data_IF_638034789824
#
_entry.id   IF_638034789824
#
_cell.length_a   1.000
_cell.length_b   1.000
_cell.length_c   1.000
_cell.angle_alpha   90.00
_cell.angle_beta   90.00
_cell.angle_gamma   90.00
#
_symmetry.space_group_name_H-M   'P 1'
#
loop_
_entity.id
_entity.type
_entity.pdbx_description
1 polymer ?
#
# COMPACT_ATOMS: atom_id res chain seq x y z
N UNK A 1 22.56 19.56 5.20
CA UNK A 1 22.69 19.62 7.12
C UNK A 1 21.98 18.18 6.43
N UNK A 2 22.21 17.15 7.15
CA UNK A 2 22.00 15.74 7.25
C UNK A 2 20.63 15.33 7.97
N UNK A 3 19.71 15.13 7.38
CA UNK A 3 18.39 14.31 7.78
C UNK A 3 18.43 12.73 8.36
N UNK A 4 17.87 13.07 9.96
CA UNK A 4 17.73 11.98 10.45
C UNK A 4 16.77 11.36 10.12
N UNK A 5 17.89 10.07 10.82
CA UNK A 5 16.14 8.94 9.68
C UNK A 5 14.85 8.69 11.03
N UNK A 6 14.14 8.90 9.91
CA UNK A 6 12.91 8.65 10.80
C UNK A 6 12.68 7.07 11.04
N UNK A 7 12.67 6.98 11.87
CA UNK A 7 11.89 5.68 12.67
C UNK A 7 10.28 5.07 12.37
N UNK A 8 10.41 3.91 11.94
CA UNK A 8 9.19 4.11 11.21
C UNK A 8 8.33 3.47 12.33
N UNK A 9 7.71 3.73 13.01
CA UNK A 9 6.79 4.26 13.91
C UNK A 9 4.88 3.23 13.37
N UNK A 10 5.13 2.33 13.55
CA UNK A 10 3.66 1.59 12.66
C UNK A 10 2.62 2.26 12.93
N UNK A 11 1.88 2.63 12.29
CA UNK A 11 0.73 3.32 12.26
C UNK A 11 -0.53 2.69 11.94
N UNK A 12 -0.11 1.28 12.20
CA UNK A 12 -1.22 0.43 12.20
C UNK A 12 -2.60 0.53 13.21
N UNK A 13 -3.02 0.79 13.91
CA UNK A 13 -4.10 1.35 14.51
C UNK A 13 -5.08 2.18 14.48
N UNK A 14 -5.13 2.89 12.99
CA UNK A 14 -5.73 4.16 12.86
C UNK A 14 -7.14 4.36 11.77
N UNK A 15 -7.49 3.24 11.65
CA UNK A 15 -8.45 3.16 10.65
C UNK A 15 -9.59 3.89 10.65
N UNK A 16 -10.09 3.78 11.81
CA UNK A 16 -11.55 4.25 12.85
C UNK A 16 -11.01 5.81 13.31
N UNK A 17 -9.70 6.15 13.49
CA UNK A 17 -9.18 7.71 14.25
C UNK A 17 -8.28 8.02 13.39
N UNK A 18 -7.21 7.64 12.51
CA UNK A 18 -6.36 8.50 11.57
C UNK A 18 -7.11 9.35 10.61
N UNK A 19 -7.95 9.96 10.62
CA UNK A 19 -7.97 11.38 9.80
C UNK A 19 -7.10 12.40 10.47
N UNK A 20 -5.91 12.16 11.50
CA UNK A 20 -5.40 13.75 12.43
C UNK A 20 -4.33 13.58 11.33
N UNK A 21 -3.82 14.63 10.84
CA UNK A 21 -2.10 15.20 10.63
C UNK A 21 -1.87 15.60 12.13
N UNK A 22 -0.84 15.55 12.50
CA UNK A 22 -0.06 15.76 13.88
C UNK A 22 -0.57 17.29 14.18
N UNK A 23 -1.58 17.96 14.40
CA UNK A 23 -2.06 18.84 15.14
C UNK A 23 -1.85 17.99 16.25
N UNK A 24 -0.94 18.72 17.24
CA UNK A 24 -1.05 18.34 18.71
C UNK A 24 -2.09 18.21 19.65
N UNK A 25 -2.53 17.29 20.13
CA UNK A 25 -3.72 17.10 20.96
C UNK A 25 -3.68 18.32 22.03
N UNK A 26 -4.27 19.48 21.58
CA UNK A 26 -4.40 20.12 22.44
C UNK A 26 -5.25 19.00 24.20
N UNK A 27 -4.41 18.75 25.20
CA UNK A 27 -5.65 18.03 25.98
C UNK A 27 -6.24 19.47 26.36
N UNK A 28 -7.70 19.03 26.35
CA UNK A 28 -8.62 19.61 26.41
C UNK A 28 -9.44 18.83 27.01
N UNK A 29 -8.83 17.73 28.04
CA UNK A 29 -10.11 16.93 29.46
C UNK A 29 -8.34 16.67 30.37
N UNK A 30 -8.88 17.33 31.42
CA UNK A 30 -7.84 16.73 32.55
C UNK A 30 -7.98 15.71 32.75
N UNK A 31 -7.03 14.82 32.42
CA UNK A 31 -6.33 13.28 32.45
C UNK A 31 -6.85 12.81 33.57
N UNK A 32 -7.95 12.00 33.72
CA UNK A 32 -8.14 11.31 34.75
C UNK A 32 -7.00 10.52 35.80
N UNK A 33 -6.66 10.82 36.69
CA UNK A 33 -5.37 9.99 37.36
C UNK A 33 -5.87 8.02 37.22
N UNK A 34 -5.16 7.48 36.24
CA UNK A 34 -5.20 6.43 36.08
C UNK A 34 -5.26 5.54 38.03
N UNK A 35 -6.15 5.26 38.12
CA UNK A 35 -5.97 4.69 39.50
C UNK A 35 -5.89 3.32 39.56
N UNK A 36 -5.46 2.24 40.52
CA UNK A 36 -5.28 1.08 40.53
C UNK A 36 -6.43 0.19 40.24
N UNK A 37 -7.81 0.53 41.18
CA UNK A 37 -9.43 0.40 40.51
C UNK A 37 -9.27 0.12 38.83
N UNK A 38 -9.22 1.02 38.39
CA UNK A 38 -8.76 1.00 36.96
C UNK A 38 -8.16 0.38 36.05
N UNK A 39 -7.11 0.61 36.40
CA UNK A 39 -6.18 -0.49 36.27
C UNK A 39 -6.18 -1.79 35.68
N UNK A 40 -7.19 -2.17 37.24
CA UNK A 40 -7.51 -3.82 37.19
C UNK A 40 -8.80 -4.38 36.04
N UNK A 41 -10.16 -3.06 36.75
CA UNK A 41 -11.10 -3.26 35.52
C UNK A 41 -10.58 -3.60 33.74
N UNK A 42 -9.78 -2.88 33.87
CA UNK A 42 -9.55 -2.80 32.41
C UNK A 42 -8.73 -3.95 31.84
N UNK A 43 -7.70 -4.54 32.89
CA UNK A 43 -6.77 -5.75 32.31
C UNK A 43 -7.73 -6.61 32.63
N UNK A 44 -8.78 -6.92 33.34
CA UNK A 44 -9.77 -8.39 33.69
C UNK A 44 -10.88 -8.01 32.73
N UNK A 45 -11.06 -7.20 32.30
CA UNK A 45 -12.00 -6.65 30.87
C UNK A 45 -11.56 -7.31 29.63
N UNK A 46 -9.96 -7.04 29.44
CA UNK A 46 -9.36 -7.52 28.29
C UNK A 46 -8.93 -8.98 28.37
N UNK A 47 -8.87 -9.24 29.22
CA UNK A 47 -8.62 -10.86 29.61
C UNK A 47 -9.73 -11.52 29.37
N UNK A 48 -11.07 -11.05 29.93
CA UNK A 48 -12.25 -11.95 29.56
C UNK A 48 -12.36 -11.85 28.37
N UNK A 49 -12.37 -10.76 27.29
CA UNK A 49 -12.45 -10.77 25.82
C UNK A 49 -11.49 -11.81 25.48
N UNK A 50 -10.07 -11.56 25.51
CA UNK A 50 -9.40 -12.79 25.12
C UNK A 50 -9.90 -14.44 25.35
N UNK A 51 -10.06 -14.37 26.58
CA UNK A 51 -10.44 -15.95 26.60
C UNK A 51 -11.74 -16.36 25.90
N UNK A 52 -12.58 -15.10 25.48
CA UNK A 52 -13.97 -15.58 24.86
C UNK A 52 -14.01 -15.33 23.12
N UNK A 53 -13.33 -14.86 22.99
CA UNK A 53 -13.35 -14.21 21.69
C UNK A 53 -12.24 -14.02 20.46
N UNK A 54 -10.88 -14.29 21.33
CA UNK A 54 -10.01 -14.50 20.61
C UNK A 54 -9.75 -15.52 19.27
N UNK A 55 -8.98 -15.53 18.56
CA UNK A 55 -8.80 -16.70 17.31
C UNK A 55 -8.83 -18.13 18.09
N UNK A 56 -7.65 -17.56 18.30
CA UNK A 56 -6.89 -19.06 19.02
C UNK A 56 -7.20 -19.26 20.78
N UNK A 57 -7.95 -19.94 20.86
CA UNK A 57 -8.41 -20.30 22.38
C UNK A 57 -6.58 -20.48 23.57
N UNK A 58 -5.96 -21.22 23.06
CA UNK A 58 -4.58 -21.38 23.92
C UNK A 58 -3.55 -20.24 23.53
N UNK A 59 -3.25 -19.29 22.77
CA UNK A 59 -3.10 -18.14 22.64
C UNK A 59 -3.71 -17.08 23.58
N UNK A 60 -5.01 -17.09 23.66
CA UNK A 60 -5.85 -15.95 23.94
C UNK A 60 -5.89 -16.14 25.61
N UNK A 61 -5.47 -17.46 26.21
CA UNK A 61 -5.32 -17.70 27.43
C UNK A 61 -3.78 -17.28 28.05
N UNK A 62 -3.07 -17.40 27.23
CA UNK A 62 -1.31 -17.27 27.25
C UNK A 62 -1.77 -15.39 27.09
N UNK A 63 -1.73 -15.27 26.17
CA UNK A 63 -2.03 -13.42 26.59
C UNK A 63 -3.10 -13.10 27.72
N UNK A 64 -4.03 -13.37 27.87
CA UNK A 64 -4.39 -13.13 29.26
C UNK A 64 -3.56 -13.18 30.47
N UNK A 65 -3.08 -14.30 30.55
CA UNK A 65 -2.40 -14.98 31.71
C UNK A 65 -1.51 -13.66 32.14
N UNK A 66 -0.41 -13.40 30.63
CA UNK A 66 0.21 -12.55 31.08
C UNK A 66 -0.04 -10.89 31.61
N UNK A 67 -1.25 -10.82 31.32
CA UNK A 67 -1.34 -9.03 31.63
C UNK A 67 -1.99 -9.14 32.99
N UNK A 68 -2.03 -10.40 33.44
CA UNK A 68 -2.59 -10.43 34.72
C UNK A 68 -1.84 -10.47 35.69
N UNK A 69 -0.04 -11.08 35.26
CA UNK A 69 0.76 -11.42 35.78
C UNK A 69 1.43 -10.08 35.94
N UNK A 70 1.66 -9.03 34.99
CA UNK A 70 1.90 -8.18 34.78
C UNK A 70 1.28 -7.17 35.95
N UNK A 71 0.33 -7.05 35.66
CA UNK A 71 -0.53 -6.25 36.96
C UNK A 71 -0.17 -6.53 38.07
N UNK A 72 -0.43 -7.92 38.24
CA UNK A 72 -0.02 -8.29 40.04
C UNK A 72 1.80 -7.80 39.93
N UNK A 73 2.64 -7.75 39.23
CA UNK A 73 3.88 -7.53 39.36
C UNK A 73 3.63 -5.87 39.38
N UNK A 74 2.95 -5.32 39.45
CA UNK A 74 2.62 -3.82 39.73
C UNK A 74 3.82 -3.29 38.23
N UNK A 75 3.04 -3.74 37.37
CA UNK A 75 4.21 -3.26 35.78
C UNK A 75 3.42 -2.15 35.49
N UNK A 76 2.48 -1.97 35.91
CA UNK A 76 1.73 -0.80 35.36
C UNK A 76 1.44 0.33 36.53
N UNK A 77 1.77 0.07 37.98
CA UNK A 77 1.46 1.21 38.83
C UNK A 77 2.13 2.64 38.45
N UNK A 78 3.26 2.93 37.74
CA UNK A 78 4.48 3.77 37.46
C UNK A 78 3.66 4.83 36.43
N UNK A 79 2.76 4.08 35.50
CA UNK A 79 2.45 4.32 34.29
C UNK A 79 0.69 5.52 34.84
N UNK A 80 1.13 6.99 34.27
CA UNK A 80 -0.07 8.13 34.80
C UNK A 80 -0.79 8.49 34.19
N UNK A 81 -0.02 7.56 32.73
CA UNK A 81 -1.44 8.36 31.61
C UNK A 81 -2.06 7.26 30.92
N UNK A 82 -3.69 7.38 30.61
CA UNK A 82 -4.18 6.57 30.09
C UNK A 82 -3.42 6.13 28.62
N UNK A 83 -3.14 7.17 27.85
CA UNK A 83 -2.29 7.01 26.81
C UNK A 83 -0.99 5.94 26.69
N UNK A 84 -0.45 5.91 27.42
CA UNK A 84 1.07 5.40 28.36
C UNK A 84 0.52 3.94 28.77
N UNK A 85 -0.39 3.74 29.36
CA UNK A 85 -1.32 2.46 29.81
C UNK A 85 -1.91 1.49 28.67
N UNK A 86 -2.62 2.14 27.95
CA UNK A 86 -2.84 1.67 26.56
C UNK A 86 -1.78 1.12 25.62
N UNK A 87 -0.42 1.60 25.35
CA UNK A 87 0.73 1.17 24.94
C UNK A 87 1.38 0.47 25.67
N UNK A 88 1.49 0.41 27.13
CA UNK A 88 2.00 -1.23 27.84
C UNK A 88 1.36 -2.15 27.77
N UNK A 89 0.08 -2.13 27.38
CA UNK A 89 -1.08 -2.88 27.73
C UNK A 89 -0.62 -3.73 25.74
N UNK A 90 -0.89 -2.45 24.95
CA UNK A 90 -1.02 -2.97 23.60
C UNK A 90 1.04 -3.87 23.20
N UNK A 91 1.59 -3.55 24.18
CA UNK A 91 2.79 -3.96 23.78
C UNK A 91 3.02 -5.32 24.61
N UNK A 92 2.24 -5.44 25.59
CA UNK A 92 2.10 -6.47 26.43
C UNK A 92 1.47 -7.53 25.77
N UNK A 93 0.09 -7.01 25.03
CA UNK A 93 -0.23 -7.91 23.97
C UNK A 93 0.19 -8.90 22.79
N UNK A 94 1.02 -8.32 22.58
CA UNK A 94 1.89 -8.21 21.20
C UNK A 94 2.94 -8.82 21.30
N UNK A 95 3.61 -9.11 22.59
CA UNK A 95 5.02 -9.45 22.57
C UNK A 95 4.63 -11.67 22.84
N UNK A 96 3.24 -11.94 23.00
CA UNK A 96 2.98 -13.12 23.23
C UNK A 96 3.50 -14.27 21.60
N UNK A 97 2.40 -13.38 20.33
CA UNK A 97 2.32 -14.15 19.28
C UNK A 97 2.77 -12.99 17.87
N UNK A 98 2.86 -11.89 18.14
CA UNK A 98 3.23 -11.02 17.53
C UNK A 98 2.15 -10.28 16.51
N UNK A 99 0.87 -10.58 17.29
CA UNK A 99 -0.65 -10.26 15.87
C UNK A 99 -0.77 -8.55 16.15
N UNK A 100 -0.59 -7.82 14.96
CA UNK A 100 -0.32 -6.66 14.65
C UNK A 100 -1.96 -6.36 14.75
N UNK A 101 -3.25 -7.17 15.11
CA UNK A 101 -4.16 -6.18 15.60
C UNK A 101 -4.70 -6.23 16.99
N UNK A 102 -3.73 -6.93 17.89
CA UNK A 102 -4.01 -6.41 18.81
C UNK A 102 -3.54 -5.25 19.87
N UNK A 103 -4.22 -4.32 19.36
CA UNK A 103 -4.05 -3.04 20.38
C UNK A 103 -5.15 -2.46 21.16
N UNK A 104 -4.66 -2.03 22.38
CA UNK A 104 -5.67 -0.98 23.62
C UNK A 104 -5.41 0.65 23.05
N UNK A 105 -6.37 1.19 23.12
CA UNK A 105 -6.78 2.58 23.06
C UNK A 105 -7.46 3.41 23.76
N UNK A 106 -6.73 4.75 24.30
CA UNK A 106 -8.20 5.31 24.90
C UNK A 106 -8.55 6.17 24.10
N UNK A 107 -10.18 5.93 23.88
CA UNK A 107 -10.52 6.40 23.11
C UNK A 107 -12.34 6.50 23.78
N UNK A 108 -12.51 7.41 24.21
CA UNK A 108 -13.86 7.02 25.18
C UNK A 108 -15.09 7.32 24.45
N UNK A 109 -14.83 8.49 22.87
CA UNK A 109 -16.02 8.17 22.06
C UNK A 109 -16.28 7.39 20.85
N UNK A 110 -15.14 6.71 21.20
CA UNK A 110 -14.96 5.81 19.95
C UNK A 110 -16.45 4.78 19.92
N UNK A 111 -16.13 4.53 18.43
CA UNK A 111 -17.88 3.42 18.44
C UNK A 111 -16.63 1.95 18.49
N UNK A 112 -18.04 0.81 19.23
CA UNK A 112 -17.18 -0.25 19.78
C UNK A 112 -18.62 -1.37 19.10
N UNK A 113 -17.88 -2.59 18.27
CA UNK A 113 -18.16 -3.87 18.69
C UNK A 113 -19.37 -4.68 19.75
N UNK A 114 -20.61 -4.84 19.31
CA UNK A 114 -21.19 -5.08 20.42
C UNK A 114 -21.45 -6.67 20.47
N UNK A 115 -20.81 -7.49 21.25
CA UNK A 115 -21.19 -9.13 20.79
C UNK A 115 -22.24 -9.21 21.53
N UNK A 116 -23.38 -9.72 20.00
CA UNK A 116 -24.39 -10.39 20.51
C UNK A 116 -24.49 -11.50 21.70
N UNK A 117 -26.16 -12.32 21.68
CA UNK A 117 -25.60 -13.50 22.72
C UNK A 117 -25.00 -14.57 22.49
N UNK A 118 -24.61 -14.56 20.89
CA UNK A 118 -23.71 -15.33 20.65
C UNK A 118 -22.52 -15.16 19.73
N UNK A 119 -22.35 -14.29 20.77
CA UNK A 119 -20.58 -13.88 20.60
C UNK A 119 -20.19 -12.84 19.51
N UNK A 120 -19.47 -12.14 19.00
CA UNK A 120 -19.15 -11.79 17.79
C UNK A 120 -19.35 -12.15 16.79
N UNK A 121 -20.35 -11.99 15.55
CA UNK A 121 -20.41 -12.35 14.15
C UNK A 121 -19.74 -12.43 13.12
N UNK A 122 -19.85 -13.64 12.48
CA UNK A 122 -18.65 -14.01 11.26
C UNK A 122 -19.09 -12.90 10.42
N UNK A 123 -18.02 -12.36 10.15
CA UNK A 123 -18.38 -11.36 8.58
C UNK A 123 -19.35 -12.12 7.86
N UNK A 124 -19.88 -11.43 6.67
CA UNK A 124 -20.39 -12.37 5.58
C UNK A 124 -20.48 -11.13 4.51
N UNK A 125 -20.01 -11.58 3.74
CA UNK A 125 -19.80 -10.57 2.00
C UNK A 125 -21.44 -9.80 1.69
N UNK A 126 -20.72 -8.91 1.72
CA UNK A 126 -22.12 -7.95 1.42
C UNK A 126 -22.09 -7.70 -0.08
N UNK A 127 -23.40 -7.21 -0.70
CA UNK A 127 -23.52 -6.36 -1.90
C UNK A 127 -23.20 -4.88 -1.33
N UNK A 128 -22.50 -4.15 -2.89
CA UNK A 128 -22.11 -2.69 -2.53
C UNK A 128 -23.45 -1.60 -2.10
N UNK A 129 -24.58 -2.36 -2.63
CA UNK A 129 -25.66 -1.74 -2.66
C UNK A 129 -26.52 -2.22 -1.20
N UNK A 130 -25.72 -2.89 -0.70
CA UNK A 130 -26.65 -3.11 0.73
C UNK A 130 -27.52 -2.50 1.72
N UNK A 131 -28.32 -2.48 1.99
CA UNK A 131 -28.72 -1.47 3.18
C UNK A 131 -27.66 -1.60 4.48
N UNK A 132 -27.60 -0.64 5.16
CA UNK A 132 -26.67 -0.66 6.21
C UNK A 132 -26.81 -1.96 6.95
N UNK A 133 -25.96 -2.42 7.81
CA UNK A 133 -26.20 -3.79 8.53
C UNK A 133 -27.18 -2.73 9.94
N UNK A 134 -28.06 -3.17 10.75
CA UNK A 134 -28.54 -2.13 11.77
C UNK A 134 -27.56 -2.87 12.93
N UNK A 135 -26.49 -3.80 13.10
CA UNK A 135 -25.39 -4.11 14.26
C UNK A 135 -24.72 -3.61 13.71
N UNK A 136 -24.01 -2.91 12.81
CA UNK A 136 -22.78 -1.69 12.66
C UNK A 136 -23.24 -0.64 13.49
N UNK A 137 -21.46 -0.11 14.16
CA UNK A 137 -21.65 1.16 14.41
C UNK A 137 -22.08 2.27 13.58
N UNK A 138 -23.05 2.90 13.90
CA UNK A 138 -23.27 4.11 13.27
C UNK A 138 -22.50 5.27 13.09
N UNK A 139 -21.81 5.25 11.84
CA UNK A 139 -20.73 6.75 11.38
C UNK A 139 -20.85 8.00 11.94
N UNK A 140 -20.46 8.31 12.53
CA UNK A 140 -20.39 9.96 13.47
C UNK A 140 -20.56 10.26 12.18
N UNK A 141 -21.21 11.89 12.43
CA UNK A 141 -20.80 13.32 11.52
C UNK A 141 -19.42 13.47 11.30
N UNK A 142 -18.81 13.54 12.10
CA UNK A 142 -17.39 14.20 12.19
C UNK A 142 -16.56 13.14 11.79
N UNK A 143 -16.75 11.69 12.23
CA UNK A 143 -16.07 10.63 11.50
C UNK A 143 -16.10 10.50 9.88
N UNK A 144 -17.53 10.89 9.16
CA UNK A 144 -17.79 10.99 7.75
C UNK A 144 -17.38 11.73 7.08
N UNK A 145 -17.16 13.22 7.90
CA UNK A 145 -16.55 14.43 7.34
C UNK A 145 -15.40 14.15 6.82
N UNK A 146 -14.38 13.40 8.09
CA UNK A 146 -13.29 12.98 8.05
C UNK A 146 -12.86 12.18 6.76
N UNK A 147 -13.59 11.22 6.70
CA UNK A 147 -13.47 10.25 5.51
C UNK A 147 -13.84 10.78 3.88
N UNK A 148 -14.75 11.76 3.99
CA UNK A 148 -14.74 13.08 2.87
C UNK A 148 -13.44 13.51 2.38
N UNK A 149 -12.79 14.28 3.80
CA UNK A 149 -12.04 15.17 3.45
C UNK A 149 -10.64 13.83 3.02
N UNK A 150 -10.67 12.75 3.21
CA UNK A 150 -9.22 11.65 2.79
C UNK A 150 -10.10 10.98 1.78
N UNK A 151 -11.48 12.24 1.03
CA UNK A 151 -11.25 11.13 -0.40
C UNK A 151 -11.78 9.58 -0.66
N UNK A 152 -12.36 8.93 1.09
CA UNK A 152 -12.56 7.74 1.18
C UNK A 152 -11.22 6.97 0.85
N UNK A 153 -10.30 7.48 1.14
CA UNK A 153 -8.80 6.53 0.80
C UNK A 153 -8.18 6.90 -0.29
N UNK A 154 -9.03 6.98 -1.31
CA UNK A 154 -8.80 7.18 -2.82
C UNK A 154 -7.58 8.46 -2.96
N UNK A 155 -6.49 8.55 -3.09
CA UNK A 155 -5.52 9.43 -2.97
C UNK A 155 -5.15 10.27 -4.31
N UNK A 156 -4.98 8.95 -5.39
CA UNK A 156 -4.66 9.47 -6.60
C UNK A 156 -5.14 8.41 -8.05
N UNK A 157 -5.83 9.14 -9.10
CA UNK A 157 -6.05 7.74 -10.46
C UNK A 157 -5.83 9.05 -11.21
N UNK A 158 -4.76 8.04 -12.15
CA UNK A 158 -3.88 8.89 -12.93
C UNK A 158 -3.76 7.45 -13.89
N UNK A 159 -3.44 7.95 -15.19
CA UNK A 159 -3.49 7.36 -16.59
C UNK A 159 -1.33 7.62 -16.87
N UNK A 160 -0.64 6.79 -17.03
CA UNK A 160 0.54 6.84 -17.16
C UNK A 160 0.92 6.97 -18.19
N UNK A 161 1.79 7.15 -18.71
CA UNK A 161 2.77 6.87 -20.45
C UNK A 161 2.35 5.61 -20.61
N UNK A 162 2.07 5.17 -21.98
CA UNK A 162 2.16 4.03 -22.49
C UNK A 162 0.31 3.28 -22.24
N UNK A 163 -0.31 3.93 -21.51
CA UNK A 163 -1.95 4.05 -21.66
C UNK A 163 -2.05 3.17 -19.97
N UNK A 164 -1.10 3.03 -18.98
CA UNK A 164 -1.29 2.34 -17.73
C UNK A 164 -2.16 3.43 -17.16
N UNK A 165 -2.80 2.43 -16.30
CA UNK A 165 -3.54 3.18 -15.04
C UNK A 165 -2.99 2.81 -13.94
N UNK A 166 -2.96 3.92 -12.99
CA UNK A 166 -2.59 3.94 -12.13
C UNK A 166 -3.20 4.76 -10.61
N UNK A 167 -3.52 3.41 -9.85
CA UNK A 167 -4.99 3.93 -8.67
C UNK A 167 -4.25 4.07 -7.20
N UNK A 168 -3.55 4.93 -6.57
CA UNK A 168 -3.64 5.12 -5.14
C UNK A 168 -4.59 5.08 -3.98
N UNK A 169 -4.34 4.17 -3.06
CA UNK A 169 -5.45 3.99 -2.68
C UNK A 169 -4.45 4.19 -0.73
N UNK A 170 -5.07 4.99 0.28
CA UNK A 170 -4.64 4.91 1.33
C UNK A 170 -5.50 4.10 2.44
N UNK A 171 -6.63 3.36 1.97
CA UNK A 171 -7.43 2.87 3.23
C UNK A 171 -8.86 1.97 2.32
N UNK A 172 -9.31 1.00 2.66
CA UNK A 172 -10.50 0.52 2.06
C UNK A 172 -11.47 0.95 3.44
N UNK A 173 -12.42 1.88 2.82
CA UNK A 173 -13.43 2.81 3.23
C UNK A 173 -14.75 1.85 3.37
N UNK A 174 -15.81 1.78 3.73
CA UNK A 174 -16.95 1.03 3.64
C UNK A 174 -17.72 2.90 3.76
N UNK A 175 -19.32 1.97 2.87
CA UNK A 175 -20.23 2.56 2.76
C UNK A 175 -20.35 3.09 1.88
N UNK A 176 -22.05 3.85 0.89
CA UNK A 176 -22.49 4.02 -0.72
C UNK A 176 -21.18 5.25 -1.24
N UNK A 177 -20.78 6.04 -0.48
CA UNK A 177 -20.10 6.95 -0.37
C UNK A 177 -18.81 6.83 -0.98
N UNK A 178 -17.76 5.96 -0.43
CA UNK A 178 -16.84 5.15 -0.41
C UNK A 178 -16.51 4.23 -1.44
N UNK A 179 -17.56 3.51 -1.59
CA UNK A 179 -17.70 2.90 -3.30
C UNK A 179 -17.90 3.62 -4.76
N UNK A 180 -18.94 4.81 -4.52
CA UNK A 180 -19.23 6.08 -5.17
C UNK A 180 -17.38 6.23 -5.39
N UNK A 181 -16.64 6.92 -4.71
CA UNK A 181 -15.50 7.41 -4.97
C UNK A 181 -14.48 6.85 -6.05
N UNK A 182 -14.01 5.13 -5.35
CA UNK A 182 -13.50 4.47 -5.80
C UNK A 182 -13.67 3.90 -6.77
N UNK A 183 -15.31 3.55 -7.10
CA UNK A 183 -15.92 3.52 -8.98
C UNK A 183 -15.63 4.64 -9.60
N UNK A 184 -15.35 6.35 -9.32
CA UNK A 184 -14.94 6.96 -9.98
C UNK A 184 -13.72 6.61 -10.29
N UNK A 185 -12.61 6.51 -9.50
CA UNK A 185 -11.21 6.49 -10.11
C UNK A 185 -11.05 5.12 -10.73
N UNK A 186 -11.80 4.20 -10.68
CA UNK A 186 -11.79 3.00 -12.01
C UNK A 186 -12.54 3.28 -13.07
N UNK A 187 -13.43 3.97 -13.24
CA UNK A 187 -14.30 4.92 -14.26
C UNK A 187 -12.96 5.44 -15.25
N UNK A 188 -12.83 6.04 -14.59
CA UNK A 188 -11.22 6.78 -15.00
C UNK A 188 -10.70 6.22 -15.91
N UNK A 189 -9.62 4.97 -15.41
CA UNK A 189 -9.13 4.01 -15.80
C UNK A 189 -9.41 3.04 -16.23
N UNK A 190 -10.76 2.94 -16.99
CA UNK A 190 -11.33 1.94 -17.45
C UNK A 190 -11.01 1.54 -19.16
N UNK A 191 -10.09 2.45 -19.80
CA UNK A 191 -9.88 2.12 -21.13
C UNK A 191 -8.17 2.28 -21.76
N UNK A 192 -7.74 1.59 -20.10
CA UNK A 192 -6.24 1.59 -20.08
C UNK A 192 -5.93 0.22 -20.56
N UNK A 193 -4.65 -0.18 -20.28
CA UNK A 193 -4.70 -1.37 -21.35
C UNK A 193 -3.01 -2.43 -20.29
N UNK A 194 -3.38 -1.60 -19.35
CA UNK A 194 -2.61 -2.56 -17.70
C UNK A 194 -3.55 -1.42 -16.68
N UNK A 195 -3.46 -2.04 -15.43
CA UNK A 195 -3.61 -1.42 -13.84
C UNK A 195 -2.19 -1.82 -12.92
N UNK A 196 -2.17 -0.63 -12.44
CA UNK A 196 -1.16 -0.61 -10.73
C UNK A 196 -1.92 -0.22 -10.29
N UNK A 197 -2.36 -1.25 -9.02
CA UNK A 197 -2.49 -0.28 -7.40
C UNK A 197 -1.54 -0.27 -6.84
N UNK A 198 -1.32 1.20 -6.43
CA UNK A 198 -0.14 1.51 -5.08
C UNK A 198 -0.92 0.79 -3.64
N UNK A 199 -0.61 0.02 -2.97
CA UNK A 199 -1.08 -0.27 -1.64
C UNK A 199 0.37 -0.21 -0.73
N UNK A 200 1.15 0.64 -1.07
CA UNK A 200 2.54 1.12 0.00
C UNK A 200 2.08 1.18 1.22
N UNK A 201 1.62 2.34 1.34
CA UNK A 201 1.18 2.53 2.27
C UNK A 201 -0.34 2.75 2.85
N UNK A 202 -1.12 1.39 2.59
CA UNK A 202 -1.96 1.19 2.65
C UNK A 202 -2.66 -0.11 4.01
N UNK A 203 -2.74 0.46 5.42
CA UNK A 203 -3.01 0.40 6.31
C UNK A 203 -3.94 -1.16 6.54
N UNK A 204 -5.43 -0.81 5.60
CA UNK A 204 -6.31 -2.20 5.72
C UNK A 204 -7.43 -1.39 5.38
N UNK A 205 -8.84 -1.84 5.98
CA UNK A 205 -9.72 -1.37 6.48
C UNK A 205 -11.16 -1.94 5.90
N UNK A 206 -11.97 -1.46 5.04
CA UNK A 206 -13.13 -2.60 4.91
C UNK A 206 -12.99 -3.79 3.77
N UNK A 207 -12.90 -5.23 4.14
CA UNK A 207 -13.19 -6.33 3.49
C UNK A 207 -13.83 -6.57 2.54
N UNK A 208 -15.50 -5.84 2.86
CA UNK A 208 -16.03 -5.60 1.27
C UNK A 208 -15.66 -4.48 0.50
N UNK A 209 -15.16 -3.72 0.49
CA UNK A 209 -14.28 -2.83 -0.73
C UNK A 209 -13.63 -3.79 -1.22
N UNK A 210 -12.44 -4.21 -0.03
CA UNK A 210 -11.66 -5.42 -1.06
C UNK A 210 -11.97 -6.27 -1.91
N UNK A 211 -13.24 -7.12 -1.29
CA UNK A 211 -14.19 -7.84 -2.54
C UNK A 211 -14.66 -7.25 -3.58
N UNK A 212 -15.46 -5.97 -3.33
CA UNK A 212 -15.90 -5.45 -4.59
C UNK A 212 -15.02 -4.85 -5.68
N UNK A 213 -13.34 -4.31 -5.14
CA UNK A 213 -12.92 -3.54 -5.72
C UNK A 213 -11.91 -4.97 -6.50
N UNK A 214 -11.21 -6.51 -6.25
CA UNK A 214 -11.00 -7.40 -6.91
C UNK A 214 -11.93 -7.92 -7.61
N UNK A 215 -13.18 -7.90 -7.29
CA UNK A 215 -13.80 -8.88 -8.27
C UNK A 215 -14.11 -7.96 -10.08
N UNK A 216 -13.90 -6.68 -9.92
CA UNK A 216 -13.38 -6.39 -11.23
C UNK A 216 -12.52 -7.10 -12.33
N UNK A 217 -11.71 -7.34 -11.74
CA UNK A 217 -10.67 -8.19 -12.28
C UNK A 217 -10.23 -9.60 -12.21
N UNK A 218 -12.08 -9.89 -11.69
CA UNK A 218 -11.90 -11.75 -12.10
C UNK A 218 -12.95 -11.83 -12.81
N UNK A 219 -13.47 -12.98 -13.74
CA UNK A 219 -14.17 -13.71 -14.18
C UNK A 219 -15.41 -13.29 -13.82
N UNK A 220 -16.55 -13.42 -14.80
CA UNK A 220 -17.90 -13.42 -14.32
C UNK A 220 -18.40 -14.24 -13.57
N UNK A 221 -17.80 -15.31 -13.43
CA UNK A 221 -17.88 -16.79 -12.36
C UNK A 221 -17.93 -16.20 -10.89
N UNK A 222 -18.66 -16.55 -10.45
CA UNK A 222 -17.88 -16.44 -8.66
C UNK A 222 -16.86 -17.23 -8.21
N UNK A 223 -16.13 -16.51 -7.67
CA UNK A 223 -14.68 -18.03 -7.17
C UNK A 223 -14.46 -17.40 -5.89
N UNK A 224 -14.55 -18.85 -5.13
CA UNK A 224 -14.21 -18.80 -3.45
C UNK A 224 -12.33 -17.87 -3.46
N UNK A 225 -12.71 -16.82 -2.71
CA UNK A 225 -11.20 -16.23 -2.25
C UNK A 225 -11.03 -16.41 -0.99
N UNK A 226 -11.74 -16.48 0.12
CA UNK A 226 -10.90 -16.45 2.16
C UNK A 226 -11.74 -17.64 2.25
N UNK A 227 -11.41 -18.63 2.90
CA UNK A 227 -12.55 -19.16 3.79
C UNK A 227 -12.39 -18.19 5.81
N UNK A 228 -13.03 -18.24 6.08
CA UNK A 228 -13.24 -17.15 7.46
C UNK A 228 -13.67 -18.21 8.32
N UNK A 229 -13.16 -18.32 10.01
CA UNK A 229 -13.79 -19.22 10.46
C UNK A 229 -13.35 -18.49 11.87
N UNK A 230 -14.70 -18.58 12.80
CA UNK A 230 -15.11 -17.85 13.91
C UNK A 230 -15.02 -18.75 15.00
N UNK A 231 -13.79 -18.91 16.02
CA UNK A 231 -13.79 -20.07 16.91
C UNK A 231 -14.95 -19.61 18.07
N UNK A 232 -15.51 -18.38 18.27
CA UNK A 232 -16.25 -17.80 19.38
C UNK A 232 -17.77 -18.04 18.54
N UNK A 233 -17.97 -18.14 17.78
CA UNK A 233 -19.22 -18.30 16.97
C UNK A 233 -19.55 -19.68 16.75
N UNK A 234 -18.36 -20.79 16.58
CA UNK A 234 -18.90 -21.85 16.05
C UNK A 234 -18.72 -22.03 14.61
N UNK A 235 -18.48 -20.94 13.82
CA UNK A 235 -19.32 -21.39 12.13
C UNK A 235 -17.85 -21.14 11.43
N UNK A 236 -18.03 -21.36 10.50
CA UNK A 236 -16.95 -20.76 9.16
C UNK A 236 -18.17 -19.99 7.79
N UNK A 237 -17.25 -19.28 7.25
CA UNK A 237 -18.08 -18.86 5.97
C UNK A 237 -16.90 -18.98 4.91
N UNK A 238 -17.35 -18.91 3.77
CA UNK A 238 -16.82 -18.93 2.07
C UNK A 238 -16.88 -17.56 1.51
N UNK A 239 -15.88 -16.89 1.33
CA UNK A 239 -16.44 -15.43 0.34
C UNK A 239 -16.08 -15.67 -0.93
N UNK A 240 -16.95 -15.33 -1.66
CA UNK A 240 -16.55 -15.46 -3.23
C UNK A 240 -16.28 -14.18 -3.67
N UNK A 241 -15.95 -13.99 -4.55
CA UNK A 241 -16.17 -13.13 -5.99
C UNK A 241 -17.55 -12.43 -6.04
N UNK A 242 -17.55 -10.93 -6.71
CA UNK A 242 -18.90 -10.78 -6.66
C UNK A 242 -18.80 -11.00 -8.47
N UNK A 243 -20.06 -11.73 -8.81
CA UNK A 243 -20.65 -12.21 -10.17
C UNK A 243 -20.84 -11.05 -11.07
N UNK A 244 -21.41 -9.91 -10.77
CA UNK A 244 -21.82 -8.59 -10.96
C UNK A 244 -21.10 -7.45 -9.94
N UNK A 245 -20.57 -6.42 -10.70
CA UNK A 245 -20.24 -5.17 -10.21
C UNK A 245 -20.69 -4.28 -11.18
N UNK A 246 -20.52 -2.94 -10.40
CA UNK A 246 -20.90 -1.44 -11.54
C UNK A 246 -19.56 -1.13 -12.08
N UNK A 247 -20.18 -0.86 -13.57
CA UNK A 247 -18.60 -0.83 -15.01
C UNK A 247 -18.31 -1.72 -14.94
N UNK A 248 -17.10 -1.92 -16.22
CA UNK A 248 -17.02 -3.23 -17.08
C UNK A 248 -15.94 -4.53 -15.70
N UNK A 249 -16.12 -5.56 -15.77
CA UNK A 249 -15.17 -6.31 -15.55
C UNK A 249 -14.18 -6.32 -16.25
N UNK A 250 -12.70 -6.47 -15.85
CA UNK A 250 -11.42 -6.78 -16.70
C UNK A 250 -10.68 -7.59 -16.14
N UNK A 251 -10.87 -8.79 -16.64
CA UNK A 251 -9.92 -10.22 -16.31
C UNK A 251 -9.20 -10.37 -16.64
N UNK A 252 -8.98 -9.79 -18.07
CA UNK A 252 -8.06 -9.61 -18.76
C UNK A 252 -6.72 -8.89 -18.94
N UNK A 253 -6.87 -7.58 -18.22
CA UNK A 253 -6.35 -6.55 -18.13
C UNK A 253 -4.75 -6.95 -17.14
N UNK A 254 -3.94 -6.79 -17.54
CA UNK A 254 -2.24 -6.83 -17.07
C UNK A 254 -2.53 -6.12 -15.47
N UNK A 255 -2.09 -6.66 -14.66
CA UNK A 255 -2.30 -5.97 -13.17
C UNK A 255 -1.30 -6.30 -12.63
N UNK A 256 -1.06 -5.27 -11.77
CA UNK A 256 0.31 -4.86 -11.15
C UNK A 256 -0.19 -4.27 -9.66
N UNK A 257 0.15 -5.31 -8.80
CA UNK A 257 -0.33 -4.32 -7.05
C UNK A 257 1.25 -3.93 -6.38
N UNK A 258 1.24 -2.58 -6.49
CA UNK A 258 2.69 -2.34 -5.09
C UNK A 258 2.82 -2.35 -3.78
N UNK A 259 3.40 -3.11 -3.61
CA UNK A 259 3.18 -3.47 -1.60
C UNK A 259 4.58 -3.31 -1.01
N UNK A 260 4.33 -3.02 0.35
CA UNK A 260 5.71 -2.66 1.26
C UNK A 260 4.87 -3.10 2.91
N UNK A 261 5.89 -2.96 3.60
CA UNK A 261 5.50 -3.18 5.16
C UNK A 261 4.26 -2.60 5.42
N UNK A 262 3.81 -0.98 4.91
CA UNK A 262 2.84 -0.60 5.24
C UNK A 262 1.56 -1.32 4.06
N UNK A 263 1.63 -2.24 3.47
CA UNK A 263 0.51 -2.85 3.17
C UNK A 263 0.07 -3.71 4.13
N UNK A 264 -1.30 -4.04 4.23
CA UNK A 264 -1.45 -4.28 5.71
C UNK A 264 -3.31 -4.85 5.68
N UNK A 265 -3.71 -5.80 6.27
CA UNK A 265 -5.44 -5.83 6.67
C UNK A 265 -6.09 -6.12 5.39
N UNK A 266 -6.93 -5.63 4.84
CA UNK A 266 -7.52 -5.20 3.84
C UNK A 266 -6.91 -5.28 2.86
N UNK A 267 -5.73 -4.51 2.70
CA UNK A 267 -4.62 -4.66 1.58
C UNK A 267 -4.16 -5.47 1.22
N UNK A 268 -3.81 -6.63 3.09
CA UNK A 268 -3.16 -7.91 2.24
C UNK A 268 -4.12 -9.04 1.66
N UNK A 269 -5.66 -8.41 2.06
CA UNK A 269 -6.81 -9.59 1.44
C UNK A 269 -6.89 -9.28 -0.09
N UNK A 270 -6.80 -7.83 -0.61
CA UNK A 270 -6.99 -7.51 -1.85
C UNK A 270 -5.59 -8.19 -2.64
N UNK A 271 -4.72 -8.36 -1.98
CA UNK A 271 -2.75 -8.51 -2.80
C UNK A 271 -3.01 -10.01 -2.51
N UNK A 272 -3.46 -10.71 -1.48
CA UNK A 272 -3.28 -12.08 -1.41
C UNK A 272 -4.37 -12.85 -2.13
N UNK A 273 -5.19 -12.85 -1.96
CA UNK A 273 -6.22 -12.81 -3.02
C UNK A 273 -5.96 -13.09 -4.91
N UNK A 274 -5.69 -11.79 -4.83
CA UNK A 274 -5.19 -11.33 -6.66
C UNK A 274 -4.18 -12.49 -7.09
N UNK A 275 -3.36 -12.14 -5.97
CA UNK A 275 -2.25 -13.12 -6.37
C UNK A 275 -2.20 -14.89 -6.29
N UNK A 276 -2.96 -15.62 -4.99
CA UNK A 276 -3.69 -16.94 -5.75
C UNK A 276 -4.32 -16.86 -6.41
N UNK A 277 -4.96 -15.72 -6.95
CA UNK A 277 -5.92 -16.05 -8.58
C UNK A 277 -4.74 -16.31 -9.71
N UNK A 278 -3.46 -16.13 -9.65
CA UNK A 278 -2.70 -15.97 -10.47
C UNK A 278 -2.98 -14.32 -11.25
N UNK A 279 -3.73 -13.52 -10.83
CA UNK A 279 -4.29 -12.53 -11.16
C UNK A 279 -3.74 -10.98 -11.44
N UNK A 280 -2.53 -10.82 -10.17
CA UNK A 280 -1.72 -9.94 -10.49
C UNK A 280 -0.59 -10.33 -10.16
N UNK A 281 0.23 -9.50 -10.43
CA UNK A 281 2.32 -9.52 -10.43
C UNK A 281 2.07 -8.81 -9.29
N UNK A 282 2.95 -8.83 -8.31
CA UNK A 282 3.44 -8.17 -7.09
C UNK A 282 4.82 -7.67 -6.90
N UNK A 283 4.89 -6.35 -6.80
CA UNK A 283 6.11 -5.33 -6.77
C UNK A 283 6.28 -4.77 -5.66
N UNK A 284 7.72 -5.11 -5.31
CA UNK A 284 7.84 -4.25 -3.90
C UNK A 284 8.58 -4.86 -2.66
N UNK A 285 8.12 -4.56 -1.85
CA UNK A 285 7.98 -5.57 -0.52
C UNK A 285 7.14 -6.58 0.57
N UNK A 286 7.41 -7.37 0.78
CA UNK A 286 6.78 -8.12 1.79
C UNK A 286 5.99 -7.62 2.36
N UNK A 287 4.16 -7.58 2.63
CA UNK A 287 3.59 -7.08 3.40
C UNK A 287 3.62 -7.11 4.92
N UNK A 288 2.87 -6.39 5.16
CA UNK A 288 2.77 -6.46 7.25
C UNK A 288 2.58 -7.86 8.26
N UNK A 289 1.27 -8.75 7.20
CA UNK A 289 1.14 -9.97 8.23
C UNK A 289 0.16 -9.56 8.96
N UNK A 290 -0.69 -9.07 8.82
CA UNK A 290 -2.39 -8.92 9.61
C UNK A 290 -3.12 -9.23 8.76
N UNK A 291 -2.74 -10.76 9.15
CA UNK A 291 -4.06 -11.59 8.40
C UNK A 291 -5.58 -11.54 9.31
N UNK A 292 -5.57 -11.68 10.48
CA UNK A 292 -7.02 -11.88 11.09
C UNK A 292 -7.73 -10.99 10.85
N UNK A 293 -9.27 -11.19 10.73
CA UNK A 293 -10.21 -9.93 11.27
C UNK A 293 -10.24 -9.39 12.38
N UNK A 294 -10.24 -8.33 12.69
CA UNK A 294 -10.41 -7.63 14.23
C UNK A 294 -11.51 -7.52 14.39
N UNK A 295 -12.39 -6.96 16.07
CA UNK A 295 -13.39 -6.31 16.51
C UNK A 295 -12.61 -5.29 17.35
N UNK A 296 -13.64 -4.15 17.31
CA UNK A 296 -13.06 -3.02 17.96
C UNK A 296 -13.95 -3.02 19.43
N UNK A 297 -13.67 -3.67 20.97
CA UNK A 297 -14.43 -3.83 21.94
C UNK A 297 -14.11 -2.97 22.80
N UNK A 298 -15.57 -2.56 23.85
CA UNK A 298 -14.89 -1.34 24.61
C UNK A 298 -14.20 -2.11 26.20
N UNK A 299 -13.27 -2.03 26.23
CA UNK A 299 -12.47 -2.62 27.61
C UNK A 299 -12.44 -1.76 29.15
N UNK A 300 -13.97 -0.71 28.97
CA UNK A 300 -14.45 -0.06 29.63
C UNK A 300 -13.45 1.21 30.42
N UNK A 301 -13.86 2.15 31.02
CA UNK A 301 -13.21 3.08 31.70
C UNK A 301 -12.66 4.30 30.14
N UNK A 302 -13.39 3.88 28.70
CA UNK A 302 -12.90 4.92 27.66
C UNK A 302 -11.71 4.08 27.42
N UNK A 303 -11.31 2.52 27.50
CA UNK A 303 -10.36 2.12 26.62
C UNK A 303 -11.38 1.08 25.41
N UNK A 304 -10.49 1.24 23.93
CA UNK A 304 -10.96 0.37 23.58
C UNK A 304 -10.19 -0.78 23.37
N UNK A 305 -10.22 -1.67 23.63
CA UNK A 305 -9.51 -3.36 22.80
C UNK A 305 -9.80 -3.49 21.40
N UNK A 306 -8.90 -3.74 20.13
CA UNK A 306 -8.90 -4.14 18.78
C UNK A 306 -7.85 -5.76 19.16
N UNK A 307 -9.14 -6.36 19.10
CA UNK A 307 -8.91 -8.03 19.50
C UNK A 307 -9.28 -8.92 17.51
N UNK A 308 -8.11 -9.81 17.42
CA UNK A 308 -8.68 -10.55 16.49
C UNK A 308 -9.29 -11.86 16.56
N UNK A 309 -10.58 -11.47 16.25
CA UNK A 309 -11.41 -12.82 16.32
C UNK A 309 -11.44 -14.00 15.11
N UNK A 310 -11.38 -13.53 13.98
CA UNK A 310 -11.50 -14.57 13.45
C UNK A 310 -10.32 -15.27 12.39
N UNK A 311 -9.81 -16.12 11.57
CA UNK A 311 -8.66 -16.78 11.41
C UNK A 311 -9.28 -16.64 9.55
N UNK A 312 -8.34 -16.21 8.46
CA UNK A 312 -9.13 -15.61 7.25
C UNK A 312 -7.56 -16.68 6.29
N UNK A 313 -8.32 -17.58 5.75
CA UNK A 313 -6.95 -18.31 4.99
C UNK A 313 -7.72 -18.73 3.41
N UNK A 314 -6.94 -18.91 2.61
CA UNK A 314 -7.13 -19.59 1.11
C UNK A 314 -7.61 -20.71 1.65
N UNK A 315 -8.98 -21.06 0.49
CA UNK A 315 -10.43 -21.95 0.76
C UNK A 315 -9.72 -23.30 0.25
N UNK A 316 -8.49 -23.04 -0.66
CA UNK A 316 -8.49 -24.72 -1.26
C UNK A 316 -6.99 -25.33 -0.86
N UNK A 317 -5.83 -24.05 -0.29
CA UNK A 317 -4.61 -24.28 0.58
C UNK A 317 -4.40 -24.15 1.87
N UNK A 318 -5.44 -23.61 2.57
CA UNK A 318 -5.60 -23.42 3.84
C UNK A 318 -4.07 -22.41 4.56
N UNK A 319 -3.52 -21.74 3.65
CA UNK A 319 -2.79 -20.66 3.59
C UNK A 319 -3.29 -19.95 3.90
N UNK A 320 -2.18 -18.65 5.01
CA UNK A 320 -2.83 -17.64 5.47
C UNK A 320 -1.28 -16.88 5.53
N UNK A 321 -1.82 -15.60 5.71
CA UNK A 321 -0.36 -14.36 5.67
C UNK A 321 0.09 -14.08 7.19
N UNK A 322 -1.17 -14.04 7.93
CA UNK A 322 -0.76 -13.96 9.45
C UNK A 322 0.43 -13.74 10.01
N UNK A 323 1.11 -13.07 10.37
CA UNK A 323 2.84 -12.64 11.13
C UNK A 323 3.85 -13.08 9.93
N UNK A 324 3.29 -13.43 8.73
CA UNK A 324 4.30 -14.00 7.93
C UNK A 324 4.72 -12.64 6.16
N UNK A 325 2.98 -12.02 6.18
CA UNK A 325 2.95 -11.43 4.87
C UNK A 325 2.57 -11.85 3.73
N UNK A 326 2.37 -11.44 2.77
CA UNK A 326 2.49 -11.66 1.47
C UNK A 326 3.91 -11.60 0.70
N UNK A 327 4.34 -12.31 0.38
CA UNK A 327 5.87 -12.10 -0.69
C UNK A 327 5.42 -11.02 -1.95
N UNK A 328 6.05 -10.85 -2.45
CA UNK A 328 6.11 -9.89 -4.21
C UNK A 328 6.81 -10.80 -4.98
N UNK A 329 6.37 -11.22 -6.31
CA UNK A 329 6.72 -11.48 -7.15
C UNK A 329 8.67 -10.83 -7.31
N UNK A 330 8.18 -9.67 -7.43
CA UNK A 330 9.15 -9.02 -7.86
C UNK A 330 10.11 -8.06 -6.57
N UNK A 331 11.09 -8.36 -5.97
CA UNK A 331 11.53 -7.89 -4.73
C UNK A 331 12.41 -7.06 -4.93
N UNK A 332 11.67 -5.68 -4.87
CA UNK A 332 12.57 -4.51 -4.94
C UNK A 332 11.84 -3.59 -3.72
N UNK A 333 12.72 -2.17 -3.57
CA UNK A 333 12.73 -1.18 -2.87
C UNK A 333 11.35 -0.33 -2.97
N UNK A 334 10.86 -0.02 -2.06
CA UNK A 334 9.48 0.75 -2.45
C UNK A 334 9.70 2.15 -3.21
N UNK A 335 10.37 2.84 -3.55
CA UNK A 335 10.67 3.85 -4.13
C UNK A 335 11.38 3.39 -5.66
N UNK A 336 11.73 2.59 -5.83
CA UNK A 336 11.83 1.52 -7.08
C UNK A 336 10.71 0.78 -7.54
N UNK A 337 9.61 0.90 -6.74
CA UNK A 337 8.59 -0.49 -7.17
C UNK A 337 7.80 0.19 -8.13
N UNK A 338 6.86 1.40 -8.32
CA UNK A 338 6.61 2.01 -9.38
C UNK A 338 7.23 2.39 -10.87
N UNK A 339 8.08 2.62 -10.79
CA UNK A 339 9.02 2.87 -12.29
C UNK A 339 9.42 0.78 -12.74
N UNK A 340 9.39 -0.16 -11.51
CA UNK A 340 9.38 -1.11 -12.13
C UNK A 340 8.33 -1.77 -12.49
N UNK A 341 6.94 -1.60 -11.71
CA UNK A 341 5.54 -1.95 -12.30
C UNK A 341 5.05 -1.73 -13.23
N UNK A 342 5.44 -0.39 -13.84
CA UNK A 342 5.20 0.60 -14.71
C UNK A 342 6.07 -0.38 -16.08
N UNK A 343 7.37 -0.82 -15.90
CA UNK A 343 7.95 -0.87 -16.67
C UNK A 343 7.60 -2.44 -17.51
N UNK A 344 6.78 -3.22 -16.13
CA UNK A 344 6.14 -4.33 -16.73
C UNK A 344 5.08 -4.29 -17.41
N UNK A 345 4.27 -3.17 -16.73
CA UNK A 345 3.34 -3.43 -17.31
C UNK A 345 3.70 -3.04 -18.84
N UNK A 346 4.17 -1.71 -19.38
CA UNK A 346 4.38 -1.30 -20.56
C UNK A 346 5.01 -3.12 -21.74
N UNK A 347 5.86 -3.77 -21.16
CA UNK A 347 6.33 -5.05 -21.42
C UNK A 347 5.15 -6.13 -21.74
N UNK A 348 4.22 -6.09 -20.78
CA UNK A 348 2.88 -7.11 -20.98
C UNK A 348 1.96 -6.45 -22.18
N UNK A 349 1.77 -4.79 -22.36
CA UNK A 349 0.99 -4.10 -23.30
C UNK A 349 1.68 -4.45 -24.53
N UNK A 350 3.10 -4.39 -24.35
CA UNK A 350 3.57 -4.63 -25.94
C UNK A 350 4.13 -6.00 -26.84
N UNK A 351 3.44 -7.10 -25.79
CA UNK A 351 3.33 -8.53 -25.85
C UNK A 351 2.40 -8.89 -26.60
N UNK A 352 0.93 -8.02 -26.49
CA UNK A 352 -0.33 -7.91 -26.85
C UNK A 352 -0.64 -7.27 -27.91
N UNK A 353 0.49 -6.17 -28.53
CA UNK A 353 0.20 -5.24 -29.80
C UNK A 353 1.00 -5.93 -30.89
N UNK A 354 0.20 -5.87 -31.98
CA UNK A 354 0.99 -6.10 -33.28
C UNK A 354 1.41 -4.85 -33.88
N UNK A 355 0.96 -3.50 -33.70
CA UNK A 355 1.75 -2.51 -34.09
C UNK A 355 3.47 -2.01 -33.91
N UNK A 356 4.18 -2.67 -34.64
CA UNK A 356 5.62 -2.28 -34.71
C UNK A 356 6.41 -0.82 -33.89
N UNK A 357 5.31 0.07 -34.30
CA UNK A 357 5.88 1.13 -34.16
C UNK A 357 5.50 1.59 -32.46
N UNK A 358 4.56 1.01 -32.10
CA UNK A 358 3.98 1.30 -30.74
C UNK A 358 5.30 0.36 -29.83
N UNK A 359 4.82 -0.96 -30.35
CA UNK A 359 5.92 -1.78 -29.38
C UNK A 359 7.22 -1.36 -29.26
N UNK A 360 7.53 -0.41 -30.18
CA UNK A 360 9.41 0.17 -30.12
C UNK A 360 8.77 0.84 -29.04
N UNK A 361 7.89 1.94 -29.29
CA UNK A 361 7.47 3.24 -28.09
C UNK A 361 7.44 2.20 -26.75
N UNK A 362 6.40 1.36 -26.47
CA UNK A 362 6.65 0.91 -25.41
C UNK A 362 7.53 -0.11 -24.54
N UNK A 363 8.58 -0.31 -25.84
CA UNK A 363 10.02 -1.04 -25.40
C UNK A 363 11.10 0.17 -24.42
N UNK A 364 10.95 0.99 -25.53
CA UNK A 364 11.80 2.03 -25.40
C UNK A 364 11.52 2.56 -24.11
N UNK A 365 10.66 3.08 -23.62
CA UNK A 365 10.20 3.57 -22.05
C UNK A 365 9.76 2.26 -20.96
N UNK A 366 9.81 1.44 -21.23
CA UNK A 366 10.33 0.03 -20.32
C UNK A 366 11.53 0.22 -20.09
N UNK A 367 12.32 0.53 -20.63
CA UNK A 367 13.97 0.77 -20.55
C UNK A 367 14.17 1.28 -20.17
N UNK A 368 13.61 2.74 -20.10
CA UNK A 368 14.24 4.01 -19.31
C UNK A 368 13.93 4.29 -18.15
N UNK A 369 12.68 3.71 -17.78
CA UNK A 369 11.74 3.14 -16.86
C UNK A 369 12.53 1.69 -15.57
N UNK A 370 13.14 0.82 -16.29
CA UNK A 370 14.24 -0.40 -15.79
C UNK A 370 15.67 0.79 -15.44
N UNK A 371 15.83 1.52 -16.34
CA UNK A 371 17.16 2.82 -15.99
C UNK A 371 16.97 3.37 -14.76
N UNK A 372 15.97 3.74 -14.59
CA UNK A 372 15.65 5.02 -13.24
C UNK A 372 15.28 4.08 -12.13
N UNK A 373 14.96 2.82 -12.19
CA UNK A 373 14.74 1.54 -10.90
C UNK A 373 15.72 1.80 -10.63
N UNK A 374 16.82 0.84 -11.79
CA UNK A 374 18.52 0.15 -11.67
C UNK A 374 19.52 0.89 -12.22
N UNK A 375 19.75 2.08 -11.63
CA UNK A 375 20.58 3.15 -12.44
C UNK A 375 22.07 2.29 -12.41
N UNK A 376 22.39 3.00 -14.01
CA UNK A 376 23.51 2.08 -14.45
C UNK A 376 25.13 3.40 -14.07
N UNK A 377 25.81 2.74 -13.43
CA UNK A 377 26.96 3.71 -12.68
C UNK A 377 28.43 4.13 -13.97
N UNK A 378 27.84 4.94 -14.55
CA UNK A 378 28.86 5.40 -15.72
C UNK A 378 29.98 6.15 -14.58
N UNK A 379 31.28 5.88 -15.26
CA UNK A 379 32.83 6.06 -14.42
C UNK A 379 32.45 8.02 -14.64
N UNK A 380 32.82 8.67 -13.66
CA UNK A 380 33.04 9.91 -13.47
C UNK A 380 33.52 10.35 -14.82
N UNK A 381 34.84 9.91 -14.71
CA UNK A 381 35.78 10.29 -16.16
C UNK A 381 35.41 10.63 -17.21
N UNK A 382 34.26 9.57 -17.85
CA UNK A 382 33.77 9.50 -19.08
C UNK A 382 33.00 10.38 -18.98
N UNK A 383 31.61 10.71 -18.01
CA UNK A 383 30.69 11.71 -18.15
C UNK A 383 31.44 12.80 -18.45
N UNK A 384 32.67 13.13 -17.59
CA UNK A 384 33.45 14.80 -18.09
C UNK A 384 33.52 14.53 -19.05
N UNK A 385 34.05 13.87 -19.64
CA UNK A 385 34.64 13.58 -21.25
C UNK A 385 33.12 14.31 -22.24
N UNK A 386 32.29 13.28 -21.62
CA UNK A 386 30.52 13.62 -22.49
C UNK A 386 30.10 15.38 -22.16
N UNK A 387 30.58 15.81 -21.28
CA UNK A 387 29.94 16.99 -21.14
C UNK A 387 30.44 18.18 -22.35
N UNK A 388 29.79 19.26 -22.83
CA UNK A 388 29.88 20.09 -23.55
C UNK A 388 28.90 20.50 -24.43
N UNK A 389 29.72 21.28 -25.63
CA UNK A 389 28.94 21.28 -26.61
C UNK A 389 28.68 21.15 -28.17
N UNK A 390 27.43 20.94 -28.54
CA UNK A 390 27.16 19.88 -29.68
C UNK A 390 26.46 20.23 -30.00
N UNK A 391 26.25 21.88 -30.80
CA UNK A 391 25.95 22.36 -31.86
C UNK A 391 24.47 23.02 -31.02
N UNK A 392 23.61 23.12 -31.33
CA UNK A 392 22.50 23.70 -29.83
C UNK A 392 22.16 22.98 -29.53
N UNK A 393 22.76 21.63 -29.11
CA UNK A 393 22.82 21.25 -27.69
C UNK A 393 23.69 21.50 -26.52
N UNK A 394 23.42 20.93 -25.29
CA UNK A 394 24.68 21.25 -24.39
C UNK A 394 24.15 19.76 -23.34
N UNK A 395 25.55 19.20 -23.22
CA UNK A 395 25.56 18.30 -21.86
C UNK A 395 26.15 19.21 -20.59
N UNK A 396 26.01 19.28 -19.75
CA UNK A 396 26.56 19.65 -18.16
C UNK A 396 26.59 18.43 -17.35
N UNK A 397 27.45 18.51 -16.65
CA UNK A 397 27.84 17.51 -15.43
C UNK A 397 27.18 18.23 -14.25
N UNK A 398 26.21 17.73 -13.62
CA UNK A 398 25.89 17.89 -11.75
C UNK A 398 25.99 16.76 -11.26
N UNK A 399 26.99 17.02 -10.53
CA UNK A 399 27.72 16.09 -9.87
C UNK A 399 27.66 14.53 -10.35
N UNK A 400 27.18 13.71 -10.47
CA UNK A 400 27.65 12.28 -11.01
C UNK A 400 26.41 11.91 -12.21
N UNK A 401 25.45 13.05 -12.71
CA UNK A 401 24.23 12.90 -13.61
C UNK A 401 24.98 14.03 -14.98
N UNK A 402 24.23 13.82 -15.72
CA UNK A 402 24.44 14.42 -17.15
C UNK A 402 22.83 14.93 -17.27
N UNK A 403 23.09 15.96 -17.42
CA UNK A 403 22.05 17.31 -18.02
C UNK A 403 21.86 17.47 -19.36
N UNK A 404 21.45 17.57 -20.00
CA UNK A 404 20.76 17.50 -21.60
C UNK A 404 20.08 19.02 -21.47
N UNK A 405 20.31 19.95 -22.76
CA UNK A 405 19.37 21.22 -22.62
C UNK A 405 19.59 21.28 -24.24
N UNK A 406 18.75 21.76 -24.68
CA UNK A 406 18.71 22.56 -26.34
C UNK A 406 18.73 23.89 -25.99
N UNK A 407 19.39 24.85 -26.50
CA UNK A 407 19.01 26.07 -26.57
C UNK A 407 18.59 27.27 -24.88
N UNK A 408 17.49 27.35 -24.95
CA UNK A 408 16.96 28.07 -24.10
C UNK A 408 16.03 27.15 -23.13
N UNK A 409 15.73 25.74 -23.82
CA UNK A 409 14.63 24.81 -23.41
C UNK A 409 15.34 24.11 -22.20
N UNK A 410 14.44 24.01 -21.50
CA UNK A 410 14.40 23.13 -19.86
C UNK A 410 15.47 22.24 -20.26
N UNK A 411 16.35 22.54 -18.63
CA UNK A 411 16.89 20.97 -18.77
C UNK A 411 16.39 19.51 -18.13
N UNK A 412 16.95 18.55 -19.25
CA UNK A 412 16.66 17.32 -18.86
C UNK A 412 17.50 16.46 -18.05
N UNK A 413 17.14 15.57 -17.22
CA UNK A 413 18.13 14.24 -16.79
C UNK A 413 18.36 13.55 -17.90
N UNK A 414 19.73 12.91 -18.04
CA UNK A 414 20.15 11.83 -18.98
C UNK A 414 20.41 10.69 -17.73
N UNK A 415 19.12 9.47 -18.23
CA UNK A 415 19.31 8.18 -17.46
C UNK A 415 20.47 7.25 -18.68
N UNK A 416 21.29 6.67 -17.45
CA UNK A 416 22.16 6.12 -18.16
C UNK A 416 22.16 4.89 -18.55
N UNK A 417 21.87 4.43 -19.60
CA UNK A 417 21.23 3.08 -19.94
C UNK A 417 22.74 2.14 -20.07
N UNK A 418 23.98 2.58 -20.13
CA UNK A 418 25.03 2.12 -20.02
C UNK A 418 26.15 2.98 -20.12
N UNK A 419 27.51 2.94 -20.23
CA UNK A 419 28.67 3.56 -20.35
C UNK A 419 28.48 4.82 -21.07
N UNK A 420 27.31 4.67 -22.47
CA UNK A 420 27.30 5.53 -23.75
C UNK A 420 26.21 6.12 -24.03
N UNK A 421 25.25 5.26 -23.38
CA UNK A 421 23.99 5.40 -24.19
C UNK A 421 22.88 5.94 -22.89
N UNK A 422 22.05 7.22 -22.90
CA UNK A 422 21.42 7.28 -21.88
C UNK A 422 20.02 7.58 -22.27
N UNK A 423 18.96 7.72 -21.87
CA UNK A 423 17.41 8.00 -22.10
C UNK A 423 17.54 9.73 -22.18
N UNK A 424 16.70 9.92 -22.89
CA UNK A 424 16.25 11.47 -22.51
C UNK A 424 14.74 11.09 -22.63
N UNK A 425 14.43 11.50 -21.57
CA UNK A 425 12.92 11.52 -21.07
C UNK A 425 12.53 9.83 -21.33
N UNK A 426 11.81 9.36 -21.85
CA UNK A 426 11.60 7.73 -22.14
C UNK A 426 11.43 7.48 -23.45
N UNK A 427 11.29 8.29 -24.43
CA UNK A 427 11.66 7.50 -26.07
C UNK A 427 12.54 7.74 -26.52
N UNK A 428 13.14 9.00 -26.25
CA UNK A 428 14.70 9.52 -27.05
C UNK A 428 15.68 8.64 -26.48
N UNK A 429 17.00 8.66 -26.98
CA UNK A 429 18.28 7.72 -27.19
C UNK A 429 19.18 8.74 -27.51
N UNK A 430 20.17 9.19 -26.61
CA UNK A 430 21.51 9.44 -26.80
C UNK A 430 22.44 9.00 -26.71
N UNK A 431 23.40 8.64 -27.63
CA UNK A 431 24.33 8.08 -27.27
C UNK A 431 25.98 8.53 -27.99
N UNK A 432 27.04 8.40 -27.31
CA UNK A 432 28.24 8.97 -26.88
C UNK A 432 28.78 8.38 -27.98
N UNK A 433 29.41 8.26 -29.20
CA UNK A 433 30.41 7.46 -30.29
C UNK A 433 31.75 8.58 -29.78
N UNK A 434 32.59 7.75 -31.01
CA UNK A 434 34.10 8.51 -31.12
C UNK A 434 33.65 9.35 -32.41
N UNK A 435 33.98 10.24 -32.83
CA UNK A 435 33.55 10.94 -33.75
C UNK A 435 35.44 11.25 -34.27
N UNK A 436 35.37 12.45 -35.23
CA UNK A 436 36.83 12.85 -36.12
C UNK A 436 37.96 12.98 -34.64
N UNK A 437 38.81 12.87 -34.94
CA UNK A 437 39.73 12.76 -34.41
C UNK A 437 39.60 12.55 -32.56
N UNK A 438 38.85 11.57 -32.69
CA UNK A 438 38.70 10.66 -31.19
C UNK A 438 37.97 11.65 -30.46
N UNK A 439 37.40 12.88 -30.85
CA UNK A 439 36.38 13.22 -29.90
C UNK A 439 34.91 13.45 -29.79
N UNK A 440 34.15 13.74 -29.00
CA UNK A 440 33.12 12.83 -28.36
C UNK A 440 32.25 13.37 -30.02
N UNK A 441 31.01 12.24 -30.36
CA UNK A 441 30.08 12.64 -31.16
C UNK A 441 28.53 11.88 -30.67
N UNK A 442 27.90 13.23 -30.46
CA UNK A 442 26.33 13.10 -29.90
C UNK A 442 25.92 12.26 -31.20
N UNK A 443 25.36 11.44 -30.70
CA UNK A 443 23.85 10.75 -31.30
C UNK A 443 22.58 11.05 -31.24
N UNK A 444 21.47 11.59 -31.72
CA UNK A 444 20.45 11.43 -30.46
C UNK A 444 19.28 11.01 -31.51
N UNK A 445 18.68 9.78 -31.12
CA UNK A 445 18.01 9.28 -31.62
C UNK A 445 16.28 9.95 -31.18
N UNK A 446 15.77 10.12 -32.06
CA UNK A 446 14.08 10.26 -32.03
C UNK A 446 12.92 9.62 -31.72
N UNK A 447 11.58 9.67 -31.39
CA UNK A 447 10.74 8.66 -31.06
C UNK A 447 10.48 8.29 -32.52
N UNK A 448 10.39 9.47 -33.10
CA UNK A 448 9.98 8.90 -35.14
C UNK A 448 11.18 7.60 -35.82
N UNK A 449 12.35 7.83 -35.17
CA UNK A 449 13.29 7.41 -35.49
C UNK A 449 14.09 8.10 -36.11
N UNK A 450 14.05 9.45 -36.17
CA UNK A 450 14.94 10.48 -37.06
C UNK A 450 16.75 10.33 -36.31
N UNK A 451 17.73 10.26 -36.67
CA UNK A 451 18.71 10.40 -36.04
C UNK A 451 19.83 11.64 -36.22
N UNK A 452 19.81 12.61 -35.30
CA UNK A 452 21.09 13.69 -35.53
C UNK A 452 21.96 13.35 -35.21
N UNK A 453 23.38 13.88 -35.82
CA UNK A 453 24.52 13.69 -35.18
C UNK A 453 24.66 15.10 -35.26
N UNK A 454 25.45 14.93 -33.78
CA UNK A 454 26.57 16.82 -33.67
C UNK A 454 28.04 16.46 -33.13
N UNK A 455 29.02 16.62 -33.78
CA UNK A 455 30.13 17.12 -32.96
C UNK A 455 30.66 18.05 -32.16
N UNK A 456 30.99 17.16 -30.61
CA UNK A 456 31.49 18.80 -29.87
C UNK A 456 32.24 19.36 -30.28
N UNK A 457 32.22 20.65 -30.19
CA UNK A 457 32.64 21.23 -30.78
C UNK A 457 32.82 22.92 -29.23
N UNK A 458 32.98 22.87 -28.19
CA UNK A 458 33.98 23.26 -26.90
C UNK A 458 33.45 22.53 -25.80
N UNK A 459 33.68 23.29 -24.57
CA UNK A 459 33.57 22.85 -23.26
C UNK A 459 32.21 23.06 -22.98
N UNK A 460 31.71 22.81 -21.85
CA UNK A 460 30.01 23.36 -21.67
C UNK A 460 30.11 24.60 -21.03
N UNK A 461 29.01 25.11 -21.69
CA UNK A 461 28.98 27.20 -21.13
C UNK A 461 28.90 26.85 -19.12
N UNK A 462 29.77 27.84 -18.76
CA UNK A 462 30.04 28.02 -17.20
C UNK A 462 28.62 28.50 -17.00
#
# INVERSE_FOLDING_TARGET
MPSAPMTPTLLLATLIVAGGGAAAQTESGAAQPLDPETRRAVVDTISAQLLRFYVDADTGRLIAARLRDRLAAGAYDRIGTTSGFADALTSDLRKVNGDLHLSVQYAPDAPTDHPGSRGLATPKPRPADAPPDPDEPELTPALLAEWRQANFGLERAERLEGNVGYLRVRGFYDGPEAFAATGAGLALLERTDAMIFDLREMPGGSGDMSNWLLSHFTNADSVATLAITNRSAGDSVVRYTMAKVPGAKRPDVPLFILTSRGTASAGEDFTFVLHNLHRATLVGERTAGAGHNNAFLAAGHGFVLSLSYTRVMDPKTGKEWERVGVEPDVAVAPDRALDTAHALALRAIAAKTTDAARQRELALTAEALEARAHPHRVLQKLLLQYAGTYGERTLTLRGDTLMFRRLQYPQHVLIPLNDSTFALETVERITIERGRGNAPLLRLVRENGDTLRAQRTGPPPR
#
